data_IF_126469964584
#
_entry.id   IF_126469964584
#
_cell.length_a   1.000
_cell.length_b   1.000
_cell.length_c   1.000
_cell.angle_alpha   90.00
_cell.angle_beta   90.00
_cell.angle_gamma   90.00
#
_symmetry.space_group_name_H-M   'P 1'
#
loop_
_entity.id
_entity.type
_entity.pdbx_description
1 polymer ?
#
# COMPACT_ATOMS: atom_id res chain seq x y z
N UNK A 1 14.81 21.81 -1.85
CA UNK A 1 14.72 20.55 -2.56
C UNK A 1 14.64 19.00 -1.36
N UNK A 2 13.49 18.67 -1.33
CA UNK A 2 13.47 17.39 -0.17
C UNK A 2 14.47 16.16 -0.93
N UNK A 3 15.04 15.02 -0.17
CA UNK A 3 15.09 13.62 -1.09
C UNK A 3 14.48 13.07 -1.24
N UNK A 4 14.41 12.76 -2.14
CA UNK A 4 13.65 11.10 -2.25
C UNK A 4 13.50 10.51 -1.07
N UNK A 5 12.55 9.91 -0.31
CA UNK A 5 12.46 8.80 0.72
C UNK A 5 13.22 7.23 0.02
N UNK A 6 13.83 6.80 1.14
CA UNK A 6 14.64 5.96 0.57
C UNK A 6 13.88 4.84 1.96
N UNK A 7 13.95 3.71 1.62
CA UNK A 7 13.36 2.38 2.04
C UNK A 7 14.39 1.39 2.39
N UNK A 8 14.81 1.16 3.67
CA UNK A 8 16.20 0.08 3.91
C UNK A 8 15.58 -1.65 3.09
N UNK A 9 14.04 -1.61 3.48
CA UNK A 9 13.84 -3.26 3.71
C UNK A 9 11.96 -2.94 3.26
N UNK A 10 11.30 -4.35 2.94
CA UNK A 10 9.81 -4.15 2.15
C UNK A 10 8.94 -3.81 3.98
N UNK A 11 9.66 -4.50 4.94
CA UNK A 11 9.01 -4.34 6.04
C UNK A 11 8.91 -2.71 6.21
N UNK A 12 9.67 -1.82 6.26
CA UNK A 12 9.92 -0.61 6.52
C UNK A 12 8.74 0.14 5.58
N UNK A 13 8.52 -0.10 3.95
CA UNK A 13 7.23 0.09 2.81
C UNK A 13 6.10 -0.05 4.01
N UNK A 14 6.10 -1.45 4.30
CA UNK A 14 4.72 -2.02 4.89
C UNK A 14 4.21 -1.32 6.05
N UNK A 15 5.47 -0.79 6.58
CA UNK A 15 4.58 0.03 7.92
C UNK A 15 4.28 1.04 7.65
N UNK A 16 5.18 1.86 6.75
CA UNK A 16 4.86 3.31 6.09
C UNK A 16 3.52 3.03 5.39
N UNK A 17 3.00 2.18 4.62
CA UNK A 17 1.94 2.35 3.85
C UNK A 17 1.23 2.29 4.70
N UNK A 18 0.97 1.28 6.45
CA UNK A 18 -0.22 1.17 6.64
C UNK A 18 -0.35 2.86 7.91
N UNK A 19 0.76 3.18 7.97
CA UNK A 19 0.69 4.51 8.79
C UNK A 19 0.01 5.85 7.91
N UNK A 20 0.41 5.93 6.50
CA UNK A 20 -0.40 7.02 5.40
C UNK A 20 -1.45 6.45 5.23
N UNK A 21 -1.71 5.37 5.34
CA UNK A 21 -3.60 4.84 5.45
C UNK A 21 -4.26 5.22 6.49
N UNK A 22 -3.79 4.95 7.97
CA UNK A 22 -4.22 5.28 9.26
C UNK A 22 -4.35 6.73 9.46
N UNK A 23 -3.59 7.90 8.88
CA UNK A 23 -3.06 8.67 9.00
C UNK A 23 -4.30 10.06 7.64
N UNK A 24 -4.52 8.77 6.06
CA UNK A 24 -5.10 9.59 5.64
C UNK A 24 -4.19 10.59 4.29
N UNK A 25 -3.34 10.30 4.87
CA UNK A 25 -2.02 11.28 4.15
C UNK A 25 -1.54 10.63 2.46
N UNK A 26 -2.34 10.96 1.18
CA UNK A 26 -2.06 10.21 0.22
C UNK A 26 -0.37 10.73 -0.71
N UNK A 27 -0.12 12.00 0.13
CA UNK A 27 1.16 12.60 -0.56
C UNK A 27 2.37 11.05 0.53
N UNK A 28 1.83 10.85 1.87
CA UNK A 28 3.26 9.88 1.83
C UNK A 28 2.92 8.59 1.47
N UNK A 29 1.66 7.84 1.12
CA UNK A 29 1.47 6.92 0.61
C UNK A 29 2.24 6.98 -1.08
N UNK A 30 1.81 7.71 -1.51
CA UNK A 30 2.59 7.98 -3.24
C UNK A 30 3.84 7.58 -2.89
N UNK A 31 4.77 8.16 -1.66
CA UNK A 31 6.27 7.69 -1.90
C UNK A 31 6.91 6.92 -1.49
N UNK A 32 6.04 5.66 -1.22
CA UNK A 32 6.48 4.19 -0.80
C UNK A 32 5.84 3.17 -2.02
N UNK A 33 5.19 4.02 -3.16
CA UNK A 33 4.85 3.19 -4.72
C UNK A 33 5.83 3.47 -5.68
N UNK A 34 6.60 2.12 -6.10
CA UNK A 34 7.40 2.74 -7.23
C UNK A 34 6.83 3.76 -8.46
N UNK A 35 6.93 4.51 -9.21
CA UNK A 35 7.05 5.70 -10.04
C UNK A 35 7.17 4.73 -11.25
N UNK A 36 5.93 3.88 -12.18
CA UNK A 36 6.28 2.86 -13.03
C UNK A 36 4.62 2.81 -13.39
N UNK A 37 4.04 2.71 -14.60
CA UNK A 37 3.32 2.55 -15.50
C UNK A 37 2.76 1.28 -15.09
N UNK A 38 3.12 0.37 -14.54
CA UNK A 38 2.91 -1.07 -14.22
C UNK A 38 2.65 -1.37 -12.92
N UNK A 39 2.97 -0.33 -12.34
CA UNK A 39 2.65 -0.68 -11.04
C UNK A 39 1.04 -0.87 -10.79
N UNK A 40 0.14 -1.55 -9.71
CA UNK A 40 -1.21 -2.46 -9.85
C UNK A 40 -1.59 -2.39 -8.16
N UNK A 41 -2.50 -1.89 -8.33
CA UNK A 41 -3.80 -2.10 -6.83
C UNK A 41 -5.02 -2.33 -7.23
N UNK A 42 -5.16 -3.36 -6.61
CA UNK A 42 -6.45 -3.74 -6.57
C UNK A 42 -7.29 -3.50 -5.71
N UNK A 43 -8.37 -2.95 -5.13
CA UNK A 43 -8.84 -2.80 -4.13
C UNK A 43 -10.20 -3.30 -3.55
N UNK A 44 -10.80 -3.93 -2.65
CA UNK A 44 -11.49 -4.83 -1.62
C UNK A 44 -12.77 -4.81 -2.65
N UNK A 45 -13.16 -4.01 -3.60
CA UNK A 45 -14.49 -4.04 -4.29
C UNK A 45 -14.52 -4.42 -5.72
N UNK A 46 -12.88 -4.57 -6.10
CA UNK A 46 -12.50 -5.19 -7.10
C UNK A 46 -12.21 -4.29 -8.58
N UNK A 47 -11.64 -3.22 -7.99
CA UNK A 47 -11.69 -2.26 -8.91
C UNK A 47 -10.54 -1.95 -9.01
N UNK A 48 -9.57 -2.36 -10.12
CA UNK A 48 -7.80 -2.80 -10.78
C UNK A 48 -7.81 -1.60 -11.32
N UNK A 49 -6.60 -0.77 -10.86
CA UNK A 49 -6.03 0.38 -11.07
C UNK A 49 -4.90 -0.36 -11.71
N UNK A 50 -4.15 0.42 -12.83
CA UNK A 50 -2.43 0.13 -13.04
C UNK A 50 -1.87 1.25 -13.36
N UNK A 51 -0.86 1.72 -12.95
CA UNK A 51 -0.17 2.93 -13.64
C UNK A 51 -0.09 3.51 -12.09
N UNK A 52 0.80 4.41 -11.85
CA UNK A 52 0.81 5.11 -10.64
C UNK A 52 0.19 6.52 -10.65
N UNK A 53 -0.18 6.91 -11.96
CA UNK A 53 -0.85 8.18 -12.11
C UNK A 53 -2.84 7.95 -11.28
N UNK A 54 -3.26 6.64 -11.63
CA UNK A 54 -4.55 6.17 -11.42
C UNK A 54 -4.84 5.69 -10.02
N UNK A 55 -3.73 5.08 -9.50
CA UNK A 55 -3.09 4.96 -8.43
C UNK A 55 -3.13 5.86 -7.42
N UNK A 56 -2.60 6.94 -7.42
CA UNK A 56 -2.40 8.39 -7.33
C UNK A 56 -3.75 8.97 -6.75
N UNK A 57 -4.57 9.02 -8.34
CA UNK A 57 -5.89 9.17 -7.58
C UNK A 57 -6.95 8.51 -7.55
N UNK A 58 -6.80 7.73 -7.22
CA UNK A 58 -7.50 6.66 -6.40
C UNK A 58 -7.48 6.62 -4.89
N UNK A 59 -6.32 6.87 -4.72
CA UNK A 59 -5.87 7.27 -2.82
C UNK A 59 -6.26 8.59 -2.66
N UNK A 60 -6.15 9.26 -3.55
CA UNK A 60 -6.51 10.90 -2.96
C UNK A 60 -8.49 11.17 -2.89
N UNK A 61 -8.86 10.41 -3.98
CA UNK A 61 -10.48 10.11 -3.99
C UNK A 61 -10.70 9.41 -2.43
N UNK A 62 -10.40 8.17 -2.37
CA UNK A 62 -10.61 7.63 -0.93
C UNK A 62 -10.59 8.45 0.62
N UNK A 63 -9.02 9.19 0.40
CA UNK A 63 -8.75 10.00 1.44
C UNK A 63 -9.42 10.96 1.81
N UNK A 64 -9.95 11.47 0.50
CA UNK A 64 -10.95 13.02 0.63
C UNK A 64 -12.17 12.69 1.53
N UNK A 65 -12.84 11.43 0.77
CA UNK A 65 -14.63 11.41 1.61
C UNK A 65 -14.70 10.41 2.78
N UNK A 66 -13.45 9.72 3.13
CA UNK A 66 -13.48 8.61 4.37
C UNK A 66 -12.13 8.45 4.78
N UNK A 67 -12.85 8.16 6.14
CA UNK A 67 -11.66 7.87 6.90
C UNK A 67 -10.95 5.86 7.36
N UNK A 68 -9.84 5.42 6.99
CA UNK A 68 -9.80 4.26 6.81
C UNK A 68 -8.84 3.82 8.28
N UNK A 69 -9.13 2.68 8.85
CA UNK A 69 -8.47 2.48 10.16
C UNK A 69 -8.48 0.93 9.74
N UNK A 70 -7.23 0.01 9.29
CA UNK A 70 -7.06 -1.19 8.91
C UNK A 70 -5.67 -1.85 9.94
N UNK A 71 -6.60 -3.21 10.72
CA UNK A 71 -5.65 -4.00 11.23
C UNK A 71 -5.08 -5.21 10.67
N UNK A 72 -3.49 -5.52 10.29
CA UNK A 72 -2.90 -6.10 9.53
C UNK A 72 -2.07 -7.08 10.26
N UNK A 73 -2.34 -8.06 9.58
CA UNK A 73 -1.65 -9.18 10.12
C UNK A 73 -0.76 -10.19 8.81
N UNK A 74 0.70 -9.83 9.60
CA UNK A 74 1.47 -10.52 8.00
C UNK A 74 1.64 -12.26 8.95
N UNK A 75 0.92 -12.57 7.43
CA UNK A 75 1.07 -14.23 7.30
C UNK A 75 2.38 -15.17 6.79
N UNK A 76 2.89 -15.14 5.59
CA UNK A 76 3.93 -15.31 5.27
C UNK A 76 4.22 -14.23 4.43
N UNK A 77 6.19 -14.38 4.68
CA UNK A 77 7.20 -13.71 3.91
C UNK A 77 8.10 -14.31 2.97
N UNK A 78 7.86 -13.72 1.45
CA UNK A 78 9.24 -14.45 1.07
C UNK A 78 10.00 -12.80 0.73
N UNK A 79 11.61 -13.57 0.68
CA UNK A 79 12.22 -12.07 0.32
C UNK A 79 13.43 -12.89 -0.67
N UNK A 80 13.59 -12.14 -1.95
CA UNK A 80 14.83 -12.33 -2.65
C UNK A 80 15.54 -10.88 -2.32
N UNK A 81 16.84 -10.66 -2.69
CA UNK A 81 17.85 -9.97 -3.00
C UNK A 81 17.01 -8.34 -3.81
N UNK A 82 16.22 -8.34 -4.83
CA UNK A 82 15.56 -7.25 -5.39
C UNK A 82 14.15 -7.33 -5.17
N UNK A 83 13.62 -8.53 -4.75
CA UNK A 83 12.07 -8.81 -5.21
C UNK A 83 11.24 -9.56 -3.75
N UNK A 84 10.43 -8.92 -3.00
CA UNK A 84 9.80 -9.75 -2.08
C UNK A 84 8.73 -9.53 -2.09
N UNK A 85 7.89 -10.44 -1.65
CA UNK A 85 6.57 -10.95 -1.47
C UNK A 85 5.99 -10.73 0.15
N UNK A 86 4.87 -9.96 0.53
CA UNK A 86 3.99 -10.33 1.57
C UNK A 86 2.75 -10.70 1.29
N UNK A 87 2.06 -11.54 2.31
CA UNK A 87 0.93 -11.81 2.16
C UNK A 87 0.02 -11.45 3.76
N UNK A 88 -0.57 -11.09 3.68
CA UNK A 88 -1.06 -10.44 5.01
C UNK A 88 -2.90 -10.69 5.09
N UNK A 89 -3.19 -10.55 6.10
CA UNK A 89 -4.43 -10.65 6.52
C UNK A 89 -4.97 -9.07 6.96
N UNK A 90 -6.14 -8.69 6.42
CA UNK A 90 -6.71 -7.29 6.61
C UNK A 90 -8.27 -7.45 7.03
N UNK A 91 -8.06 -6.59 8.58
CA UNK A 91 -9.60 -6.15 8.36
C UNK A 91 -9.55 -4.47 8.54
N UNK A 92 -10.74 -4.35 8.00
CA UNK A 92 -10.93 -3.03 7.75
C UNK A 92 -11.80 -2.47 8.38
N UNK A 93 -11.92 -1.42 8.64
CA UNK A 93 -12.85 -0.19 9.39
C UNK A 93 -13.01 1.11 8.63
N UNK A 94 -14.22 0.99 7.76
CA UNK A 94 -14.28 2.67 7.34
C UNK A 94 -15.53 3.50 7.85
N UNK A 95 -14.60 4.58 7.89
CA UNK A 95 -15.62 6.03 8.37
C UNK A 95 -16.34 5.58 9.16
N UNK A 96 -17.54 5.91 9.75
CA UNK A 96 -18.36 5.71 11.03
C UNK A 96 -19.21 4.69 10.52
N UNK A 97 -18.64 3.55 9.76
CA UNK A 97 -19.16 2.22 9.59
C UNK A 97 -19.37 1.29 10.58
N UNK A 98 -20.02 0.90 11.67
CA UNK A 98 -20.21 0.02 12.99
C UNK A 98 -19.49 -1.15 12.81
N UNK A 99 -19.04 -2.21 11.81
CA UNK A 99 -18.89 -2.72 11.61
C UNK A 99 -17.48 -3.15 10.63
N UNK A 100 -16.84 -4.14 11.26
CA UNK A 100 -15.54 -4.76 10.33
C UNK A 100 -16.10 -5.25 9.57
N UNK A 101 -15.17 -4.86 8.46
CA UNK A 101 -15.42 -5.84 6.84
C UNK A 101 -13.58 -6.59 6.49
N UNK A 102 -14.13 -7.65 6.51
CA UNK A 102 -12.86 -8.48 5.99
C UNK A 102 -13.26 -10.23 6.59
N UNK A 103 -12.38 -10.98 7.17
CA UNK A 103 -10.86 -10.87 7.05
C UNK A 103 -10.59 -10.91 5.02
N UNK A 104 -9.69 -9.51 4.55
CA UNK A 104 -9.28 -9.78 3.38
C UNK A 104 -7.52 -10.53 3.09
N UNK A 105 -7.47 -11.11 2.61
CA UNK A 105 -6.57 -11.48 2.15
C UNK A 105 -5.71 -10.83 1.09
N UNK A 106 -4.65 -9.97 1.34
CA UNK A 106 -3.54 -9.11 0.63
C UNK A 106 -2.31 -9.72 0.53
N UNK A 107 -1.75 -9.15 -1.10
CA UNK A 107 -0.54 -9.91 -1.50
C UNK A 107 0.16 -8.74 -1.46
N UNK A 108 1.21 -7.99 -1.35
CA UNK A 108 2.06 -6.98 -1.78
C UNK A 108 2.96 -7.69 -1.97
N UNK A 109 3.32 -6.93 -3.83
CA UNK A 109 4.97 -7.09 -3.68
C UNK A 109 5.58 -5.76 -3.79
N UNK A 110 7.15 -6.11 -3.34
CA UNK A 110 7.99 -4.87 -3.27
C UNK A 110 9.26 -5.33 -4.46
N UNK A 111 9.64 -4.33 -4.57
CA UNK A 111 10.67 -4.55 -5.47
C UNK A 111 12.24 -3.22 -5.36
N UNK A 112 13.26 -3.34 -4.85
CA UNK A 112 14.49 -2.62 -4.96
C UNK A 112 14.90 -2.18 -6.04
N UNK A 113 14.74 -0.92 -6.34
CA UNK A 113 15.68 0.00 -7.07
C UNK A 113 16.84 0.81 -6.19
N UNK A 114 17.24 2.08 -7.40
CA UNK A 114 18.09 2.69 -6.93
C UNK A 114 17.91 3.72 -5.45
N UNK A 115 16.69 3.75 -5.45
CA UNK A 115 16.04 4.73 -4.26
C UNK A 115 15.69 3.77 -2.94
N UNK A 116 15.99 2.73 -2.92
CA UNK A 116 15.46 1.35 -1.58
C UNK A 116 14.21 0.60 -2.50
N UNK A 117 13.64 0.11 -1.55
CA UNK A 117 12.63 -0.58 -1.66
C UNK A 117 11.23 0.21 -1.98
N UNK A 118 10.02 -0.32 -2.56
CA UNK A 118 8.96 0.38 -3.22
C UNK A 118 8.10 -0.57 -3.28
N UNK A 119 6.92 -0.38 -2.91
CA UNK A 119 5.79 -1.30 -3.64
C UNK A 119 5.33 -1.06 -5.06
N UNK A 120 5.47 -2.34 -5.61
CA UNK A 120 5.00 -2.22 -7.25
C UNK A 120 3.30 -3.30 -7.58
N UNK A 121 2.74 -3.92 -6.65
CA UNK A 121 1.50 -4.19 -6.43
C UNK A 121 1.10 -4.58 -5.19
N UNK A 122 -0.32 -4.65 -5.11
CA UNK A 122 -1.13 -4.58 -3.98
C UNK A 122 -1.87 -4.98 -4.72
N UNK A 123 -2.32 -6.33 -4.17
CA UNK A 123 -3.86 -6.84 -4.77
C UNK A 123 -4.73 -7.55 -3.11
#
# INVERSE_FOLDING_TARGET
>A
MSKPTSFASPEDVEQAFYEAVLKGDADLLMQLWAEDEETLCVHPTGVRLIGIAAIRESWRSIFSSTRLRVQAESIAHWQGSVLAIHHLTEILFVGDDPGPHGPLHVTHVYARGAHGWRLVSRH
#
